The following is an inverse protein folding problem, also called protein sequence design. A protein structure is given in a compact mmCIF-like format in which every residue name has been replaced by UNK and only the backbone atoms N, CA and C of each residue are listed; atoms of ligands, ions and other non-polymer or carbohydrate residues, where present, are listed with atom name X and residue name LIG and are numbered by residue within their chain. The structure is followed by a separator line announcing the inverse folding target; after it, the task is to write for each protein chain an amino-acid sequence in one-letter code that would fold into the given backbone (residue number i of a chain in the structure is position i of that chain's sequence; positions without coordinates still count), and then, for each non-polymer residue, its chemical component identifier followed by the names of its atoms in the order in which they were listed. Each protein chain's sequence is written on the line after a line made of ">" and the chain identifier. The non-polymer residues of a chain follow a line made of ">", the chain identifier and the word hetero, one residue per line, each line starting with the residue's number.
data_IF_478157402718
#
_entry.id   IF_478157402718
#
_cell.length_a   1.000
_cell.length_b   1.000
_cell.length_c   1.000
_cell.angle_alpha   90.00
_cell.angle_beta   90.00
_cell.angle_gamma   90.00
#
_symmetry.space_group_name_H-M   'P 1'
#
loop_
_entity.id
_entity.type
_entity.pdbx_description
1 polymer ?
#
# COMPACT_ATOMS: atom_id res chain seq x y z
N UNK A 1 -3.98 27.48 23.11
CA UNK A 1 -4.30 26.81 22.36
C UNK A 1 -4.79 25.25 23.21
N UNK A 2 -6.09 25.18 22.72
CA UNK A 2 -6.61 23.81 22.92
C UNK A 2 -6.68 22.84 22.06
N UNK A 3 -5.96 21.70 22.11
CA UNK A 3 -6.25 20.93 21.09
C UNK A 3 -7.42 20.09 21.05
N UNK A 4 -8.13 20.24 19.56
CA UNK A 4 -9.06 20.02 19.49
C UNK A 4 -8.75 18.41 19.26
N UNK A 5 -9.12 17.67 20.48
CA UNK A 5 -9.63 16.08 20.02
C UNK A 5 -10.62 15.59 18.71
N UNK A 6 -9.88 15.41 18.38
CA UNK A 6 -10.77 14.78 16.34
C UNK A 6 -11.31 13.58 17.28
N UNK A 7 -12.55 12.76 17.47
CA UNK A 7 -13.04 11.52 18.08
C UNK A 7 -12.51 10.57 16.67
N UNK A 8 -11.84 9.71 17.14
CA UNK A 8 -11.84 8.62 16.18
C UNK A 8 -13.42 8.32 14.98
N UNK A 9 -13.99 8.93 15.59
CA UNK A 9 -15.50 8.71 14.85
C UNK A 9 -15.79 10.03 13.79
N UNK A 10 -14.75 11.18 13.62
CA UNK A 10 -15.25 12.44 13.09
C UNK A 10 -14.85 12.16 11.69
N UNK A 11 -15.82 12.13 10.90
CA UNK A 11 -15.01 12.54 9.31
C UNK A 11 -14.49 13.65 9.45
N UNK A 12 -13.02 14.01 8.75
CA UNK A 12 -12.71 15.20 8.11
C UNK A 12 -13.67 15.83 6.81
N UNK A 13 -13.99 14.86 6.14
CA UNK A 13 -14.41 15.03 5.01
C UNK A 13 -16.04 14.20 4.82
N UNK A 14 -16.97 14.74 4.08
CA UNK A 14 -18.13 13.94 3.86
C UNK A 14 -17.92 12.90 3.03
N UNK A 15 -18.19 12.05 3.01
CA UNK A 15 -18.12 10.54 1.98
C UNK A 15 -18.10 11.38 0.70
N UNK A 16 -17.86 10.49 -0.27
CA UNK A 16 -17.31 10.46 -1.73
C UNK A 16 -18.59 10.90 -2.15
N UNK A 17 -19.45 11.85 -2.97
CA UNK A 17 -20.45 11.90 -3.32
C UNK A 17 -20.24 11.49 -5.11
N UNK A 18 -20.48 10.45 -5.89
CA UNK A 18 -21.01 9.33 -5.74
C UNK A 18 -20.28 8.78 -5.21
N UNK A 19 -19.91 7.50 -4.38
CA UNK A 19 -19.48 6.48 -3.71
C UNK A 19 -18.17 6.20 -4.96
N UNK A 20 -17.82 4.92 -4.24
CA UNK A 20 -16.92 4.16 -5.53
C UNK A 20 -17.22 3.02 -5.10
N UNK A 21 -16.95 2.36 -6.66
CA UNK A 21 -17.54 0.93 -6.56
C UNK A 21 -16.52 -0.04 -5.95
N UNK A 22 -15.82 0.02 -5.63
CA UNK A 22 -14.19 -0.44 -5.46
C UNK A 22 -13.54 0.18 -4.58
N UNK A 23 -13.40 -0.05 -3.05
CA UNK A 23 -12.61 0.65 -2.27
C UNK A 23 -11.02 -0.72 -2.11
N UNK A 24 -10.13 -0.03 -2.85
CA UNK A 24 -8.45 -0.90 -2.41
C UNK A 24 -7.18 -0.13 -1.59
N UNK A 25 -7.36 -0.69 -0.74
CA UNK A 25 -6.20 -1.16 0.51
C UNK A 25 -4.95 -1.59 0.59
N UNK A 26 -4.08 -0.94 0.20
CA UNK A 26 -2.53 -1.20 -0.14
C UNK A 26 -2.15 -0.84 0.71
N UNK A 27 -1.72 -1.93 1.50
CA UNK A 27 -0.39 -2.07 2.77
C UNK A 27 -0.67 -2.61 4.07
N UNK A 28 -2.11 -2.22 4.73
CA UNK A 28 -2.73 -2.27 5.82
C UNK A 28 -3.67 -2.31 6.02
N UNK A 29 -4.64 -3.53 7.13
CA UNK A 29 -6.03 -3.76 7.51
C UNK A 29 -6.85 -2.75 8.37
N UNK A 30 -5.49 -1.05 8.89
CA UNK A 30 -6.40 -0.22 10.43
C UNK A 30 -7.54 0.22 9.88
N UNK A 31 -8.40 0.67 8.82
CA UNK A 31 -8.83 1.31 8.18
C UNK A 31 -10.12 0.21 7.74
N UNK A 32 -9.93 -1.04 7.17
CA UNK A 32 -10.77 -1.65 7.24
C UNK A 32 -12.06 -1.55 7.93
N UNK A 33 -12.49 -1.27 8.73
CA UNK A 33 -13.42 -1.29 9.95
C UNK A 33 -14.28 0.33 9.45
N UNK A 34 -13.60 1.63 9.60
CA UNK A 34 -14.03 2.73 8.82
C UNK A 34 -14.45 2.79 7.34
N UNK A 35 -13.55 2.06 6.58
CA UNK A 35 -14.38 1.97 5.23
C UNK A 35 -15.83 1.29 5.39
N UNK A 36 -15.80 -0.02 6.18
CA UNK A 36 -16.97 -0.68 6.00
C UNK A 36 -17.98 0.43 6.49
N UNK A 37 -17.78 0.88 7.81
CA UNK A 37 -18.74 1.98 7.84
C UNK A 37 -19.17 3.42 7.27
N UNK A 38 -18.02 3.95 6.24
CA UNK A 38 -18.14 4.60 5.70
C UNK A 38 -19.02 4.11 3.68
N UNK A 39 -18.56 2.80 3.81
CA UNK A 39 -18.84 2.03 2.43
C UNK A 39 -19.69 0.64 2.87
N UNK A 40 -20.78 0.79 3.48
CA UNK A 40 -21.35 -0.81 3.74
C UNK A 40 -21.41 -1.99 2.85
N UNK A 41 -21.81 -1.33 1.75
CA UNK A 41 -22.76 -2.21 0.36
C UNK A 41 -21.14 -1.73 -0.82
N UNK A 42 -20.49 -1.32 -0.49
CA UNK A 42 -19.18 -1.67 -1.49
C UNK A 42 -18.44 -2.90 -1.42
N UNK A 43 -17.81 -3.17 -2.40
CA UNK A 43 -16.39 -3.96 -2.19
C UNK A 43 -15.65 -3.41 -1.71
N UNK A 44 -14.79 -4.00 -1.00
CA UNK A 44 -13.37 -3.61 0.05
C UNK A 44 -12.25 -4.86 -0.05
N UNK A 45 -11.33 -4.62 -0.57
CA UNK A 45 -10.11 -5.60 -1.14
C UNK A 45 -9.10 -4.96 -0.22
N UNK A 46 -8.45 -5.63 0.38
CA UNK A 46 -6.85 -5.23 1.14
C UNK A 46 -6.32 -6.51 0.35
N UNK A 47 -5.03 -5.43 0.04
CA UNK A 47 -3.90 -5.98 -0.86
C UNK A 47 -3.05 -5.77 0.60
N UNK A 48 -2.46 -6.56 1.47
CA UNK A 48 -1.54 -6.35 2.45
C UNK A 48 -0.14 -6.65 1.59
N UNK A 49 0.89 -5.97 2.04
CA UNK A 49 1.99 -5.49 1.59
C UNK A 49 2.91 -6.33 2.84
N UNK A 50 4.09 -7.01 2.27
CA UNK A 50 4.65 -7.87 3.05
C UNK A 50 6.08 -7.38 2.49
N UNK A 51 6.44 -7.15 3.35
CA UNK A 51 8.40 -7.16 3.63
C UNK A 51 8.99 -7.46 2.27
N UNK A 52 8.80 -9.04 2.31
CA UNK A 52 9.26 -9.67 1.17
C UNK A 52 8.89 -9.13 -0.31
N UNK A 53 7.98 -8.27 -0.34
CA UNK A 53 7.44 -8.24 -1.54
C UNK A 53 8.44 -6.58 -2.16
N UNK A 54 9.70 -5.96 -0.89
CA UNK A 54 10.23 -5.47 -1.46
C UNK A 54 11.43 -5.67 -1.56
N UNK A 55 11.70 -7.21 -1.52
CA UNK A 55 12.94 -8.11 -1.78
C UNK A 55 12.92 -8.82 -2.77
N UNK A 56 11.62 -9.61 -3.07
CA UNK A 56 11.84 -10.60 -4.02
C UNK A 56 9.83 -9.71 -4.85
N UNK A 57 10.65 -9.52 -6.08
CA UNK A 57 9.31 -8.77 -6.99
C UNK A 57 8.90 -9.93 -7.66
N UNK A 58 9.57 -11.00 -8.21
CA UNK A 58 8.54 -12.13 -8.76
C UNK A 58 7.65 -12.75 -7.65
N UNK A 59 7.48 -12.94 -6.67
CA UNK A 59 6.38 -13.32 -5.50
C UNK A 59 5.40 -12.13 -5.43
N UNK A 60 6.03 -10.95 -5.22
CA UNK A 60 5.30 -9.81 -5.10
C UNK A 60 4.03 -9.65 -6.56
N UNK A 61 4.51 -10.03 -7.55
CA UNK A 61 3.77 -9.95 -8.80
C UNK A 61 2.92 -10.93 -8.58
N UNK A 62 3.04 -12.27 -8.32
CA UNK A 62 2.21 -13.68 -8.27
C UNK A 62 0.94 -12.97 -7.36
N UNK A 63 1.43 -12.86 -5.97
CA UNK A 63 0.30 -11.92 -5.43
C UNK A 63 -0.33 -11.20 -6.02
N UNK A 64 0.33 -9.87 -6.37
CA UNK A 64 -0.97 -9.07 -6.82
C UNK A 64 -1.52 -9.49 -7.97
N UNK A 65 -1.17 -10.36 -9.08
CA UNK A 65 -1.75 -10.82 -10.39
C UNK A 65 -3.10 -11.20 -10.04
N UNK A 66 -2.87 -12.02 -9.04
CA UNK A 66 -4.33 -12.36 -8.06
C UNK A 66 -5.41 -10.98 -7.53
N UNK A 67 -4.81 -10.09 -7.26
CA UNK A 67 -5.44 -8.60 -6.67
C UNK A 67 -5.82 -8.35 -7.93
N UNK A 68 -5.32 -7.67 -8.92
CA UNK A 68 -5.47 -7.36 -10.19
C UNK A 68 -6.91 -7.87 -11.17
N UNK A 69 -6.60 -9.65 -10.88
CA UNK A 69 -7.77 -10.26 -11.70
C UNK A 69 -9.04 -9.90 -11.04
N UNK A 70 -9.46 -9.95 -9.95
CA UNK A 70 -10.44 -9.13 -8.81
C UNK A 70 -11.20 -8.19 -9.19
N UNK A 71 -10.07 -7.58 -9.53
CA UNK A 71 -9.92 -5.32 -9.83
C UNK A 71 -10.84 -5.34 -10.76
N UNK A 72 -9.95 -6.24 -12.25
CA UNK A 72 -10.33 -6.09 -13.64
C UNK A 72 -11.74 -7.17 -13.46
N UNK A 73 -12.18 -8.50 -12.51
CA UNK A 73 -13.43 -8.61 -12.65
C UNK A 73 -14.80 -7.93 -12.40
N UNK A 74 -14.57 -6.99 -11.21
CA UNK A 74 -15.39 -6.24 -10.78
C UNK A 74 -15.35 -4.85 -11.89
N UNK A 75 -14.70 -4.38 -12.23
CA UNK A 75 -14.59 -3.16 -13.02
C UNK A 75 -15.36 -3.19 -14.59
N UNK A 76 -15.28 -4.96 -15.18
CA UNK A 76 -15.77 -5.03 -16.29
C UNK A 76 -16.85 -5.44 -16.13
N UNK A 77 -17.76 -5.74 -15.26
CA UNK A 77 -19.20 -6.28 -15.05
C UNK A 77 -20.20 -5.38 -16.12
N UNK A 78 -20.19 -6.06 -17.39
CA UNK A 78 -21.39 -5.30 -18.12
C UNK A 78 -22.68 -4.51 -17.62
N UNK A 79 -22.84 -4.54 -16.29
CA UNK A 79 -24.15 -4.58 -15.34
C UNK A 79 -23.92 -2.81 -15.35
N UNK A 80 -22.46 -2.35 -15.16
CA UNK A 80 -21.91 -1.31 -14.52
C UNK A 80 -21.97 -0.12 -15.53
N UNK A 81 -22.64 0.84 -15.30
CA UNK A 81 -22.89 1.79 -16.79
C UNK A 81 -21.66 2.35 -16.66
N UNK A 82 -20.75 2.43 -18.42
CA UNK A 82 -19.49 3.16 -18.65
C UNK A 82 -19.36 5.03 -18.14
N UNK A 83 -20.60 5.19 -18.19
CA UNK A 83 -20.82 6.60 -17.59
C UNK A 83 -20.72 7.64 -16.36
N UNK A 84 -20.89 6.15 -15.58
CA UNK A 84 -20.62 6.57 -14.02
C UNK A 84 -19.00 6.38 -13.48
N UNK A 85 -18.26 7.60 -13.59
CA UNK A 85 -17.50 7.57 -12.33
C UNK A 85 -16.14 6.84 -12.56
N UNK A 86 -14.74 6.95 -11.92
CA UNK A 86 -14.27 6.53 -11.35
C UNK A 86 -14.25 5.18 -10.06
N UNK A 87 -14.37 4.15 -10.99
CA UNK A 87 -14.95 2.69 -10.02
C UNK A 87 -13.77 2.18 -8.84
N UNK A 88 -12.91 3.15 -8.78
CA UNK A 88 -11.73 2.55 -7.60
C UNK A 88 -11.12 3.64 -6.39
N UNK A 89 -11.58 3.28 -5.39
CA UNK A 89 -11.21 4.53 -4.33
C UNK A 89 -9.54 3.99 -3.84
N UNK A 90 -8.51 4.25 -4.19
CA UNK A 90 -7.15 3.48 -3.57
C UNK A 90 -6.64 4.12 -2.46
N UNK A 91 -6.68 3.21 -1.29
CA UNK A 91 -5.60 3.70 -0.14
C UNK A 91 -4.18 2.84 0.27
N UNK A 92 -3.37 4.00 -0.09
CA UNK A 92 -1.93 3.87 -0.25
C UNK A 92 -1.34 4.07 1.16
N UNK A 93 -0.88 2.91 2.45
CA UNK A 93 -0.57 2.96 3.18
C UNK A 93 0.95 3.30 3.18
N UNK A 94 1.71 4.21 3.74
CA UNK A 94 2.58 4.37 3.43
C UNK A 94 3.45 4.28 2.54
N UNK A 95 5.33 3.66 2.47
CA UNK A 95 5.88 3.54 1.47
C UNK A 95 5.54 1.99 0.88
N UNK A 96 4.81 1.20 1.66
CA UNK A 96 4.36 -0.03 1.03
C UNK A 96 3.24 -0.24 0.53
N UNK A 97 2.27 0.87 0.84
CA UNK A 97 1.40 1.62 -0.34
C UNK A 97 1.54 1.53 -1.45
N UNK A 98 2.96 2.61 -1.20
CA UNK A 98 3.51 3.01 -2.48
C UNK A 98 4.09 1.76 -3.62
N UNK A 99 4.92 1.47 -2.77
CA UNK A 99 5.44 0.08 -3.49
C UNK A 99 4.62 -0.71 -4.36
N UNK A 100 3.33 -1.47 -3.76
CA UNK A 100 2.63 -2.22 -3.86
C UNK A 100 1.67 -1.81 -4.99
N UNK A 101 1.06 -0.57 -5.11
CA UNK A 101 0.49 0.10 -6.01
C UNK A 101 1.18 -0.05 -7.63
N UNK A 102 2.66 0.63 -7.53
CA UNK A 102 2.89 0.31 -8.95
C UNK A 102 3.50 -1.08 -8.99
N UNK A 103 3.93 -1.75 -8.65
CA UNK A 103 3.69 -2.93 -9.11
C UNK A 103 2.48 -3.67 -9.28
N UNK A 104 1.54 -3.36 -8.72
CA UNK A 104 0.00 -3.66 -9.62
C UNK A 104 -0.63 -2.96 -10.67
N UNK A 105 0.53 -1.60 -10.88
CA UNK A 105 -0.18 -0.70 -12.44
C UNK A 105 0.96 -1.83 -13.31
N UNK A 106 2.26 -2.18 -13.11
CA UNK A 106 2.56 -2.97 -13.75
C UNK A 106 1.96 -4.60 -14.37
N UNK A 107 1.32 -5.20 -13.39
CA UNK A 107 0.82 -5.83 -13.78
C UNK A 107 -0.32 -5.68 -14.77
N UNK A 108 -1.61 -4.89 -14.51
CA UNK A 108 -2.30 -4.12 -14.83
C UNK A 108 -1.92 -3.37 -16.45
N UNK A 109 -0.91 -2.96 -16.48
CA UNK A 109 -0.07 -2.98 -17.90
C UNK A 109 0.27 -3.78 -18.48
N UNK A 110 0.58 -5.31 -18.16
CA UNK A 110 1.04 -6.30 -18.61
C UNK A 110 -0.21 -6.73 -19.56
N UNK A 111 -1.30 -6.90 -18.62
CA UNK A 111 -2.55 -7.48 -18.60
C UNK A 111 -3.25 -6.15 -19.82
N UNK A 112 -2.95 -5.32 -19.71
CA UNK A 112 -3.85 -4.43 -20.78
C UNK A 112 -3.10 -4.42 -21.91
N UNK A 113 -1.51 -4.73 -22.21
CA UNK A 113 -1.49 -5.05 -23.30
C UNK A 113 -2.18 -5.89 -24.47
N UNK A 114 -3.10 -6.81 -23.49
CA UNK A 114 -3.98 -8.08 -24.26
C UNK A 114 -5.51 -7.58 -24.05
N UNK A 115 -5.84 -5.57 -24.41
CA UNK A 115 -6.76 -4.99 -25.11
C UNK A 115 -7.63 -4.49 -23.98
N UNK A 116 -7.06 -4.12 -23.15
CA UNK A 116 -7.87 -3.28 -22.05
C UNK A 116 -7.16 -1.56 -21.80
N UNK A 117 -8.04 -0.79 -21.25
CA UNK A 117 -7.73 0.49 -20.65
C UNK A 117 -7.63 0.14 -19.65
N UNK A 118 -6.80 1.41 -18.60
CA UNK A 118 -7.15 1.01 -17.35
C UNK A 118 -8.29 1.67 -16.32
N UNK A 119 -8.55 1.08 -15.36
CA UNK A 119 -9.86 1.51 -14.78
C UNK A 119 -9.66 3.18 -13.91
N UNK A 120 -10.65 3.87 -14.40
CA UNK A 120 -10.37 5.57 -13.68
C UNK A 120 -10.07 5.13 -12.33
N UNK A 121 -9.32 5.81 -11.43
CA UNK A 121 -9.15 5.84 -9.95
C UNK A 121 -9.55 7.04 -9.00
N UNK A 122 -9.15 7.20 -7.82
CA UNK A 122 -9.24 8.06 -7.17
C UNK A 122 -8.04 7.44 -5.79
N UNK A 123 -6.75 7.98 -5.69
CA UNK A 123 -5.79 7.61 -4.83
C UNK A 123 -6.03 8.96 -3.34
N UNK A 124 -5.99 8.14 -2.34
CA UNK A 124 -5.05 8.61 -0.75
C UNK A 124 -4.37 7.99 0.06
N UNK A 125 -3.35 8.92 0.04
CA UNK A 125 -2.05 8.61 0.48
C UNK A 125 -2.52 8.95 2.05
N UNK A 126 -2.07 7.83 2.47
CA UNK A 126 -1.55 7.66 4.39
C UNK A 126 -0.52 7.68 4.71
N UNK A 127 0.14 8.97 5.20
CA UNK A 127 1.60 8.98 5.48
C UNK A 127 2.32 8.91 4.55
N UNK A 128 2.44 10.53 3.97
CA UNK A 128 3.68 10.69 2.60
C UNK A 128 4.92 10.03 2.82
N UNK A 129 5.46 9.77 1.82
CA UNK A 129 7.23 9.47 1.66
C UNK A 129 7.95 10.32 2.41
N UNK A 130 8.35 9.82 3.56
CA UNK A 130 9.35 10.13 4.83
C UNK A 130 10.72 9.93 3.64
N UNK A 131 11.68 10.79 3.92
CA UNK A 131 12.88 10.66 3.56
C UNK A 131 13.43 9.74 4.39
N UNK A 132 14.42 9.27 3.46
CA UNK A 132 15.36 7.81 4.17
C UNK A 132 16.35 8.38 5.45
N UNK A 133 15.45 7.22 6.49
CA UNK A 133 15.67 7.13 7.91
C UNK A 133 16.42 6.25 8.64
N UNK A 134 18.17 6.01 9.04
CA UNK A 134 18.26 4.87 9.41
C UNK A 134 17.02 4.56 10.72
N UNK A 135 16.93 5.15 11.22
CA UNK A 135 16.08 4.70 12.64
C UNK A 135 14.92 4.51 12.40
N UNK A 136 14.12 5.16 11.55
CA UNK A 136 12.85 4.94 11.04
C UNK A 136 12.34 3.41 10.43
N UNK A 137 13.80 2.89 9.71
CA UNK A 137 13.76 1.74 8.51
C UNK A 137 13.45 0.85 9.80
N UNK A 138 14.93 0.97 10.31
CA UNK A 138 15.13 0.21 11.96
C UNK A 138 14.07 -0.30 12.81
N UNK A 139 13.33 0.33 13.02
CA UNK A 139 12.14 0.29 13.94
C UNK A 139 10.97 -0.01 13.17
N UNK A 140 10.74 -0.24 11.94
CA UNK A 140 9.99 -0.95 10.93
C UNK A 140 10.70 -2.31 10.76
N UNK A 141 11.89 -2.46 10.32
CA UNK A 141 12.22 -4.01 10.69
C UNK A 141 11.95 -4.53 12.14
N UNK A 142 12.43 -3.91 12.94
CA UNK A 142 12.46 -4.58 14.00
C UNK A 142 11.24 -4.82 14.77
N UNK A 143 9.93 -4.04 14.38
CA UNK A 143 8.40 -4.40 14.84
C UNK A 143 7.90 -5.82 14.00
N UNK A 144 8.90 -6.22 13.02
CA UNK A 144 8.38 -7.51 12.11
C UNK A 144 9.17 -8.73 12.86
N UNK A 145 9.73 -8.74 14.18
CA UNK A 145 10.40 -9.64 14.45
C UNK A 145 10.05 -9.98 15.69
N UNK A 146 9.53 -11.48 15.69
CA UNK A 146 8.87 -11.91 17.02
C UNK A 146 9.84 -12.03 18.01
N UNK A 147 10.03 -11.06 19.15
CA UNK A 147 10.53 -10.92 20.06
C UNK A 147 10.73 -12.41 21.43
N UNK A 148 9.59 -13.21 20.95
CA UNK A 148 9.67 -14.47 21.69
C UNK A 148 10.56 -15.53 21.37
N UNK A 149 11.04 -15.62 20.44
CA UNK A 149 11.95 -16.39 19.48
C UNK A 149 13.68 -15.89 19.45
N UNK A 150 14.23 -16.12 20.82
CA UNK A 150 15.41 -15.99 21.12
C UNK A 150 16.62 -16.08 20.36
N UNK A 151 16.76 -17.03 20.10
CA UNK A 151 17.56 -17.30 18.69
C UNK A 151 17.36 -16.52 17.52
N UNK A 152 15.99 -16.43 16.76
CA UNK A 152 15.49 -15.50 15.97
C UNK A 152 16.12 -14.14 16.10
N UNK A 153 15.57 -13.74 17.61
CA UNK A 153 16.31 -12.35 17.73
C UNK A 153 17.57 -12.00 17.55
N UNK A 154 18.58 -12.72 18.25
CA UNK A 154 19.46 -12.73 17.84
C UNK A 154 20.39 -12.51 16.63
N UNK A 155 19.86 -12.97 15.72
CA UNK A 155 20.10 -13.15 14.07
C UNK A 155 19.74 -12.10 13.25
N UNK A 156 18.37 -12.02 13.53
CA UNK A 156 17.72 -11.00 13.04
C UNK A 156 17.59 -9.24 13.47
N UNK A 157 18.07 -9.16 14.39
CA UNK A 157 18.15 -7.60 14.61
C UNK A 157 19.12 -7.00 14.42
N UNK A 158 20.44 -7.76 14.59
CA UNK A 158 21.32 -7.28 13.89
C UNK A 158 21.36 -6.90 12.06
N UNK A 159 20.91 -8.36 11.39
CA UNK A 159 20.57 -8.14 10.12
C UNK A 159 19.64 -6.50 9.99
N UNK A 160 18.71 -6.32 10.75
CA UNK A 160 17.90 -4.98 10.45
C UNK A 160 18.48 -3.87 10.55
N UNK A 161 19.72 -3.95 11.59
CA UNK A 161 20.78 -2.88 11.78
C UNK A 161 21.39 -2.75 10.78
N UNK A 162 21.73 -3.79 10.04
CA UNK A 162 23.20 -3.92 8.86
C UNK A 162 22.73 -3.56 7.94
N UNK A 163 21.24 -4.13 7.24
CA UNK A 163 20.07 -3.53 6.31
C UNK A 163 20.14 -2.25 5.82
N UNK A 164 19.85 -1.42 7.05
CA UNK A 164 19.47 -0.37 7.70
C UNK A 164 20.76 0.27 7.65
N UNK A 165 21.71 0.17 7.76
CA UNK A 165 22.89 0.87 8.01
C UNK A 165 23.91 0.78 6.69
N UNK A 166 23.32 -0.21 5.69
CA UNK A 166 24.11 0.02 4.20
C UNK A 166 23.07 0.82 3.41
N UNK A 167 22.30 0.52 3.47
CA UNK A 167 20.74 2.04 3.12
C UNK A 167 20.86 2.85 3.13
N UNK A 168 21.54 3.02 4.37
CA UNK A 168 21.53 4.37 4.89
C UNK A 168 22.87 5.30 4.10
N UNK A 169 24.16 4.18 4.35
CA UNK A 169 25.51 4.81 3.48
C UNK A 169 24.70 5.10 2.06
N UNK A 170 24.38 4.01 1.54
CA UNK A 170 24.15 3.89 0.31
C UNK A 170 23.58 5.17 0.03
N UNK A 171 22.28 5.68 0.55
CA UNK A 171 22.08 6.65 -0.01
C UNK A 171 22.56 8.08 0.12
N UNK A 172 23.07 8.12 1.28
CA UNK A 172 23.65 9.52 2.17
C UNK A 172 25.17 9.71 1.61
N UNK A 173 26.13 8.37 1.31
CA UNK A 173 27.27 8.71 0.71
C UNK A 173 27.77 8.65 -0.32
N UNK A 174 27.10 7.41 -1.00
CA UNK A 174 27.46 7.21 -2.45
C UNK A 174 26.44 7.63 -3.39
N UNK A 175 25.45 8.60 -3.22
CA UNK A 175 24.80 8.86 -3.96
C UNK A 175 23.84 7.86 -4.65
N UNK A 176 23.62 7.05 -4.00
CA UNK A 176 22.89 5.54 -4.51
C UNK A 176 21.01 6.50 -4.47
N UNK A 177 20.44 5.85 -5.59
CA UNK A 177 19.16 6.23 -5.33
C UNK A 177 18.79 5.75 -4.20
N UNK A 178 17.47 6.63 -3.71
CA UNK A 178 16.36 6.24 -2.45
C UNK A 178 15.36 5.48 -3.01
N UNK A 179 15.54 4.24 -3.08
CA UNK A 179 14.42 3.68 -3.65
C UNK A 179 13.37 3.40 -2.84
N UNK A 180 13.13 3.68 -1.88
CA UNK A 180 12.27 3.68 -0.61
C UNK A 180 11.81 4.71 -1.01
N UNK A 181 12.37 6.06 -1.27
CA UNK A 181 11.30 7.11 -1.87
C UNK A 181 10.72 7.36 -3.57
N UNK A 182 11.65 5.98 -4.41
CA UNK A 182 11.35 6.09 -5.57
C UNK A 182 9.76 4.71 -5.51
N UNK A 183 9.82 4.17 -4.89
CA UNK A 183 8.48 3.05 -4.71
C UNK A 183 7.62 3.68 -3.23
N UNK A 184 7.91 4.74 -2.81
CA UNK A 184 7.51 5.51 -1.88
C UNK A 184 6.43 6.42 -1.86
#
# INVERSE_FOLDING_TARGET
>A
MESVQLSSSSFLYPPLSPPPTLVLLLGHTKYVAKYRELFPDEIIIVAKSFLRHFFWLPGARSDLAAVADAVLGITKDPSLSPESRPPILLHLFSNTGLSTSWQLDNVFAEKAKEAKPRPRRVTIFDSSPGRYEYWSLASALLHGIPLGQWLQTLVLVPLAHLLSGTLFIWCRNLNGEDWIAKWG
#
